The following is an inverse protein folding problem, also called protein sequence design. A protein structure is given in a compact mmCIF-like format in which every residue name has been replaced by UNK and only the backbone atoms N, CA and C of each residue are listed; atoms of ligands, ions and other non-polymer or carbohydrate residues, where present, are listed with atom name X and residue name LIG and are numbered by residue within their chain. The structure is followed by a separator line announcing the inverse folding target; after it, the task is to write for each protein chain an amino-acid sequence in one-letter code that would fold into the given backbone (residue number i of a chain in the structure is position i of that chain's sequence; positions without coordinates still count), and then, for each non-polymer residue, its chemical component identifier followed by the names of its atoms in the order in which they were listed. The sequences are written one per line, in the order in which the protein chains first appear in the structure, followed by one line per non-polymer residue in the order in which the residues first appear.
data_IF_480026375143
#
_entry.id   IF_480026375143
#
_cell.length_a   1.000
_cell.length_b   1.000
_cell.length_c   1.000
_cell.angle_alpha   90.00
_cell.angle_beta   90.00
_cell.angle_gamma   90.00
#
_symmetry.space_group_name_H-M   'P 1'
#
loop_
_entity.id
_entity.type
_entity.pdbx_description
1 polymer ?
#
# COMPACT_ATOMS: atom_id res chain seq x y z
N UNK A 1 -8.54 11.01 20.34
CA UNK A 1 -8.99 11.08 19.01
C UNK A 1 -7.99 11.99 18.10
N UNK A 2 -7.34 11.78 17.15
CA UNK A 2 -7.48 10.29 16.21
C UNK A 2 -6.19 10.41 16.19
N UNK A 3 -4.71 9.09 15.62
CA UNK A 3 -3.80 9.39 14.82
C UNK A 3 -4.36 10.68 13.20
N UNK A 4 -3.78 11.27 12.91
CA UNK A 4 -4.19 12.45 12.00
C UNK A 4 -3.76 11.99 10.66
N UNK A 5 -4.94 10.89 10.46
CA UNK A 5 -4.87 10.43 9.35
C UNK A 5 -4.90 10.46 7.90
N UNK A 6 -3.60 11.17 7.93
CA UNK A 6 -3.49 11.81 6.81
C UNK A 6 -2.95 11.15 5.45
N UNK A 7 -3.94 10.91 4.55
CA UNK A 7 -4.60 10.23 3.09
C UNK A 7 -2.91 10.83 2.97
N UNK A 8 -2.01 10.01 1.86
CA UNK A 8 -0.25 10.48 1.48
C UNK A 8 -0.78 9.86 0.38
N UNK A 9 -1.04 9.32 -0.45
CA UNK A 9 -1.88 8.41 -1.73
C UNK A 9 -2.90 7.90 -2.00
N UNK A 10 -3.87 8.21 -3.10
CA UNK A 10 -4.74 8.28 -3.24
C UNK A 10 -5.13 8.24 -4.67
N UNK A 11 -4.85 7.39 -5.51
CA UNK A 11 -4.67 7.50 -7.34
C UNK A 11 -4.70 6.13 -7.19
N UNK A 12 -5.64 6.32 -8.37
CA UNK A 12 -5.77 4.78 -9.74
C UNK A 12 -4.45 4.43 -10.34
N UNK A 13 -3.61 3.45 -10.23
CA UNK A 13 -2.71 2.93 -10.78
C UNK A 13 -2.77 1.71 -11.38
N UNK A 14 -2.08 1.72 -12.56
CA UNK A 14 -1.84 0.61 -13.70
C UNK A 14 -0.77 -0.55 -12.92
N UNK A 15 -0.98 -1.28 -12.83
CA UNK A 15 0.29 -2.37 -12.67
C UNK A 15 1.17 -2.81 -14.07
N UNK A 16 2.69 -3.02 -13.62
CA UNK A 16 3.73 -2.94 -13.99
C UNK A 16 3.18 -3.98 -15.38
N UNK A 17 4.20 -4.62 -16.06
CA UNK A 17 4.12 -5.60 -17.05
C UNK A 17 4.21 -7.22 -16.08
N UNK A 18 5.11 -6.87 -15.12
CA UNK A 18 4.98 -8.08 -13.92
C UNK A 18 3.99 -8.12 -13.14
N UNK A 19 3.22 -7.54 -13.03
CA UNK A 19 1.66 -7.49 -11.79
C UNK A 19 2.39 -6.59 -10.81
N UNK A 20 3.58 -6.11 -10.68
CA UNK A 20 4.04 -5.05 -9.19
C UNK A 20 3.58 -4.02 -9.68
N UNK A 21 2.98 -3.40 -8.36
CA UNK A 21 3.25 -1.74 -8.40
C UNK A 21 4.67 -1.72 -7.90
N UNK A 22 4.73 0.02 -8.15
CA UNK A 22 5.88 0.81 -7.31
C UNK A 22 5.25 2.00 -6.66
N UNK A 23 5.68 2.11 -5.59
CA UNK A 23 4.94 3.35 -4.85
C UNK A 23 6.08 3.61 -3.92
N UNK A 24 6.00 5.26 -4.09
CA UNK A 24 6.49 6.13 -3.41
C UNK A 24 6.42 6.62 -2.31
N UNK A 25 6.65 6.00 -0.81
CA UNK A 25 6.13 6.85 0.42
C UNK A 25 6.72 7.06 1.32
N UNK A 26 6.56 8.24 2.31
CA UNK A 26 7.34 8.78 3.31
C UNK A 26 7.84 7.59 4.26
N UNK A 27 9.51 8.13 4.25
CA UNK A 27 10.61 7.16 5.22
C UNK A 27 9.28 7.13 7.03
N UNK A 28 9.92 5.89 7.33
CA UNK A 28 9.91 5.75 9.27
C UNK A 28 8.24 6.02 9.51
N UNK A 29 7.09 5.20 8.92
CA UNK A 29 6.03 5.26 9.02
C UNK A 29 5.51 4.03 8.75
N UNK A 30 4.09 3.70 9.18
CA UNK A 30 3.34 3.07 9.15
C UNK A 30 1.87 3.45 8.47
N UNK A 31 1.63 2.54 7.88
CA UNK A 31 0.54 3.01 6.34
C UNK A 31 -0.52 1.75 6.31
N UNK A 32 -1.34 2.20 6.78
CA UNK A 32 -2.44 1.30 6.31
C UNK A 32 -2.85 1.29 4.69
N UNK A 33 -2.94 0.29 4.15
CA UNK A 33 -2.95 0.43 2.54
C UNK A 33 -4.23 -0.29 2.58
N UNK A 34 -5.14 0.43 1.19
CA UNK A 34 -6.50 -0.45 0.44
C UNK A 34 -5.97 -0.72 -0.68
N UNK A 35 -6.55 -1.67 -1.31
CA UNK A 35 -6.35 -1.51 -3.01
C UNK A 35 -7.79 -2.23 -3.35
N UNK A 36 -8.15 -1.78 -4.18
CA UNK A 36 -9.36 -1.68 -4.75
C UNK A 36 -9.19 -2.22 -6.62
N UNK A 37 -9.90 -3.13 -7.02
CA UNK A 37 -9.76 -3.15 -8.25
C UNK A 37 -11.12 -4.14 -8.95
N UNK A 38 -10.79 -4.44 -9.69
CA UNK A 38 -12.02 -5.56 -10.63
C UNK A 38 -13.19 -6.40 -9.69
N UNK A 39 -13.85 -5.27 -8.90
CA UNK A 39 -14.89 -5.12 -8.15
C UNK A 39 -14.43 -5.85 -6.67
N UNK A 40 -13.20 -5.77 -6.67
CA UNK A 40 -12.80 -6.74 -5.31
C UNK A 40 -11.78 -5.60 -4.49
N UNK A 41 -11.60 -6.27 -3.06
CA UNK A 41 -10.40 -5.44 -2.03
C UNK A 41 -9.51 -6.02 -1.20
N UNK A 42 -8.39 -5.48 -1.18
CA UNK A 42 -7.45 -6.08 -0.08
C UNK A 42 -7.14 -4.76 0.74
N UNK A 43 -6.91 -5.26 2.13
CA UNK A 43 -6.48 -4.26 2.96
C UNK A 43 -5.63 -4.78 3.74
N UNK A 44 -4.14 -4.16 4.20
CA UNK A 44 -3.33 -4.56 4.76
C UNK A 44 -2.73 -3.19 5.47
N UNK A 45 -1.31 -3.63 5.98
CA UNK A 45 -0.04 -2.58 6.94
C UNK A 45 1.07 -2.67 6.23
N UNK A 46 1.78 -2.09 5.40
CA UNK A 46 2.84 -1.80 5.36
C UNK A 46 4.02 -0.81 6.00
N UNK A 47 4.76 -0.78 6.30
CA UNK A 47 6.03 -0.40 7.06
C UNK A 47 7.52 -0.01 6.38
N UNK A 48 7.91 1.48 6.45
CA UNK A 48 8.88 1.82 5.88
C UNK A 48 10.18 2.26 6.50
N UNK A 49 10.25 1.60 7.37
CA UNK A 49 11.66 1.53 8.04
C UNK A 49 12.85 0.91 7.78
N UNK A 50 14.26 1.09 8.14
CA UNK A 50 14.86 0.53 7.31
C UNK A 50 14.97 -0.70 7.58
N UNK A 51 14.34 -2.36 8.01
CA UNK A 51 14.46 -3.25 8.18
C UNK A 51 13.34 -4.15 7.31
N UNK A 52 12.33 -2.55 6.89
CA UNK A 52 10.84 -2.75 5.97
C UNK A 52 11.07 -3.83 4.82
N UNK A 53 10.30 -4.71 4.45
CA UNK A 53 10.28 -5.15 3.75
C UNK A 53 9.94 -4.07 2.11
N UNK A 54 10.62 -4.21 1.14
CA UNK A 54 10.26 -3.94 0.01
C UNK A 54 9.50 -4.31 -0.68
N UNK A 55 9.43 -5.86 -0.96
CA UNK A 55 8.11 -6.52 -1.75
C UNK A 55 7.36 -7.41 -0.97
N UNK A 56 6.08 -6.72 -1.15
CA UNK A 56 5.35 -7.46 -0.06
C UNK A 56 3.67 -8.06 -1.58
N UNK A 57 3.77 -9.06 -1.18
CA UNK A 57 3.18 -10.23 -1.94
C UNK A 57 1.48 -10.84 -1.43
N UNK A 58 1.15 -10.12 0.11
CA UNK A 58 0.40 -10.42 0.68
C UNK A 58 -1.29 -9.55 0.64
N UNK A 59 -1.23 -9.08 0.16
CA UNK A 59 -2.85 -8.45 -0.71
C UNK A 59 -3.41 -9.31 -1.54
N UNK A 60 -4.41 -9.90 -1.00
CA UNK A 60 -5.33 -11.09 -1.54
C UNK A 60 -6.29 -10.24 -2.18
N UNK A 61 -6.85 -9.75 -3.02
CA UNK A 61 -7.96 -9.04 -3.46
C UNK A 61 -9.56 -10.11 -3.54
N UNK A 62 -10.19 -9.87 -2.59
CA UNK A 62 -11.13 -10.88 -2.07
C UNK A 62 -13.03 -9.87 -2.80
#
# INVERSE_FOLDING_TARGET
MGADGKTVMDETVQTLKNGFLDIWLPRDQRFMVTISGMDREARGVIETFSESKTCVTTFRLE
#
